data_IF_309011840532
#
_entry.id   IF_309011840532
#
_cell.length_a   1.000
_cell.length_b   1.000
_cell.length_c   1.000
_cell.angle_alpha   90.00
_cell.angle_beta   90.00
_cell.angle_gamma   90.00
#
_symmetry.space_group_name_H-M   'P 1'
#
loop_
_entity.id
_entity.type
_entity.pdbx_description
1 polymer ?
#
# COMPACT_ATOMS: atom_id res chain seq x y z
N UNK A 1 -20.51 0.58 16.77
CA UNK A 1 -19.92 1.90 16.65
C UNK A 1 -18.57 1.67 15.36
N UNK A 2 -17.30 0.88 15.97
CA UNK A 2 -16.43 0.19 14.91
C UNK A 2 -16.73 0.20 13.21
N UNK A 3 -17.77 -1.03 13.22
CA UNK A 3 -18.16 -1.66 11.96
C UNK A 3 -18.46 -0.45 11.30
N UNK A 4 -19.43 0.80 11.54
CA UNK A 4 -20.07 1.32 10.96
C UNK A 4 -19.32 3.06 10.64
N UNK A 5 -18.40 2.83 11.08
CA UNK A 5 -17.32 3.95 10.83
C UNK A 5 -16.34 3.03 9.57
N UNK A 6 -16.00 2.00 9.60
CA UNK A 6 -15.11 1.28 8.99
C UNK A 6 -15.76 1.05 7.46
N UNK A 7 -17.01 0.86 7.64
CA UNK A 7 -17.55 0.79 6.71
C UNK A 7 -18.08 1.96 5.79
N UNK A 8 -18.28 3.12 6.61
CA UNK A 8 -18.31 4.30 5.62
C UNK A 8 -16.99 4.52 5.09
N UNK A 9 -16.19 4.38 5.71
CA UNK A 9 -14.26 5.19 5.25
C UNK A 9 -14.59 3.93 4.09
N UNK A 10 -15.10 2.59 4.11
CA UNK A 10 -14.06 2.05 2.86
C UNK A 10 -15.36 2.30 1.45
N UNK A 11 -16.41 2.59 2.23
CA UNK A 11 -17.67 3.22 1.10
C UNK A 11 -17.66 4.30 0.32
N UNK A 12 -17.42 5.37 0.77
CA UNK A 12 -17.05 7.05 0.52
C UNK A 12 -16.13 7.61 0.89
N UNK A 13 -15.08 7.69 1.75
CA UNK A 13 -13.62 8.50 2.24
C UNK A 13 -12.53 7.87 1.23
N UNK A 14 -12.57 6.51 1.04
CA UNK A 14 -11.02 5.93 0.76
C UNK A 14 -11.01 6.34 -0.66
N UNK A 15 -9.69 6.13 -1.43
CA UNK A 15 -9.02 6.50 -2.37
C UNK A 15 -9.53 5.68 -3.64
N UNK A 16 -9.87 4.44 -3.47
CA UNK A 16 -10.80 3.58 -4.13
C UNK A 16 -12.12 3.82 -4.96
N UNK A 17 -12.94 4.44 -3.55
CA UNK A 17 -14.08 4.64 -3.80
C UNK A 17 -14.30 6.11 -4.57
N UNK A 18 -13.23 7.02 -4.41
CA UNK A 18 -13.43 8.11 -4.97
C UNK A 18 -13.12 8.31 -5.99
N UNK A 19 -12.45 7.48 -6.85
CA UNK A 19 -11.24 7.88 -7.65
C UNK A 19 -11.61 6.94 -8.81
N UNK A 20 -10.58 5.45 -8.37
CA UNK A 20 -10.85 4.37 -9.09
C UNK A 20 -11.93 3.64 -9.21
N UNK A 21 -13.15 3.62 -8.81
CA UNK A 21 -14.50 2.79 -8.72
C UNK A 21 -14.90 3.65 -9.86
N UNK A 22 -14.31 4.58 -10.84
CA UNK A 22 -15.16 5.15 -12.12
C UNK A 22 -13.77 5.54 -12.86
N UNK A 23 -12.96 4.43 -12.63
CA UNK A 23 -11.52 4.32 -13.73
C UNK A 23 -10.95 2.70 -13.65
N UNK A 24 -12.26 2.07 -13.47
CA UNK A 24 -11.82 0.15 -13.59
C UNK A 24 -11.34 -0.30 -14.64
N UNK A 25 -11.78 0.03 -15.87
CA UNK A 25 -10.91 -0.33 -17.13
C UNK A 25 -9.60 0.02 -17.29
N UNK A 26 -9.17 1.09 -16.84
CA UNK A 26 -7.66 1.53 -16.69
C UNK A 26 -7.46 1.41 -16.07
N UNK A 27 -7.42 1.20 -14.84
CA UNK A 27 -6.76 0.10 -13.68
C UNK A 27 -6.70 -1.30 -14.53
N UNK A 28 -7.49 -1.40 -14.71
CA UNK A 28 -7.05 -3.20 -15.15
C UNK A 28 -6.16 -3.03 -16.45
N UNK A 29 -6.52 -2.46 -17.16
CA UNK A 29 -5.56 -1.84 -18.37
C UNK A 29 -3.94 -1.67 -17.88
N UNK A 30 -3.55 -0.83 -16.88
CA UNK A 30 -2.57 -0.48 -16.91
C UNK A 30 -2.05 -2.14 -15.71
N UNK A 31 -2.45 -2.43 -15.49
CA UNK A 31 -2.32 -3.91 -14.59
C UNK A 31 -1.41 -4.91 -15.11
N UNK A 32 -2.71 -5.12 -16.39
CA UNK A 32 -2.45 -5.84 -17.31
C UNK A 32 -1.52 -5.99 -17.92
N UNK A 33 -1.35 -4.49 -18.39
CA UNK A 33 0.06 -4.34 -19.15
C UNK A 33 1.75 -3.88 -18.86
N UNK A 34 1.02 -3.72 -17.15
CA UNK A 34 2.66 -3.90 -16.40
C UNK A 34 2.81 -5.46 -16.19
N UNK A 35 2.26 -6.27 -16.15
CA UNK A 35 2.71 -7.81 -15.82
C UNK A 35 2.92 -8.47 -17.18
N UNK A 36 2.39 -7.76 -18.40
CA UNK A 36 3.16 -8.74 -19.50
C UNK A 36 4.26 -7.96 -20.01
N UNK A 37 4.53 -6.21 -19.59
CA UNK A 37 5.54 -5.60 -19.95
C UNK A 37 7.00 -6.54 -18.90
N UNK A 38 6.80 -7.02 -17.32
CA UNK A 38 7.57 -7.45 -16.66
C UNK A 38 8.02 -8.86 -17.12
N UNK A 39 6.82 -9.70 -18.00
CA UNK A 39 7.13 -11.06 -18.28
C UNK A 39 8.43 -10.70 -19.63
N UNK A 40 7.79 -10.22 -20.69
CA UNK A 40 8.57 -9.62 -21.42
C UNK A 40 9.86 -8.84 -21.53
N UNK A 41 10.28 -8.34 -20.34
CA UNK A 41 11.75 -7.90 -20.02
C UNK A 41 12.06 -9.35 -19.35
N UNK A 42 11.25 -9.95 -18.93
CA UNK A 42 12.24 -10.98 -17.79
C UNK A 42 12.55 -12.10 -19.20
N UNK A 43 11.66 -12.44 -19.91
CA UNK A 43 12.42 -13.60 -21.41
C UNK A 43 13.11 -12.53 -21.95
N UNK A 44 13.33 -11.47 -22.04
CA UNK A 44 14.30 -10.75 -23.18
C UNK A 44 16.05 -11.07 -22.55
N UNK A 45 15.59 -11.12 -21.39
CA UNK A 45 16.82 -11.14 -20.23
C UNK A 45 17.08 -12.72 -19.75
N UNK A 46 16.55 -13.83 -20.14
CA UNK A 46 16.43 -14.74 -20.17
C UNK A 46 17.59 -15.04 -21.69
N UNK A 47 16.50 -14.86 -22.27
CA UNK A 47 17.19 -15.29 -24.23
C UNK A 47 18.49 -14.19 -24.52
N UNK A 48 18.51 -13.31 -23.69
CA UNK A 48 20.15 -12.43 -23.86
C UNK A 48 21.13 -13.10 -22.92
N UNK A 49 21.16 -14.24 -21.93
CA UNK A 49 22.00 -14.96 -21.20
C UNK A 49 22.56 -16.15 -21.66
N UNK A 50 21.83 -16.46 -23.07
CA UNK A 50 21.83 -17.76 -23.68
C UNK A 50 22.39 -17.42 -25.20
N UNK A 51 22.81 -16.17 -25.36
CA UNK A 51 23.78 -15.48 -26.22
C UNK A 51 22.82 -16.17 -27.58
N UNK A 52 21.57 -16.63 -27.60
CA UNK A 52 21.11 -16.76 -28.87
C UNK A 52 20.91 -15.17 -29.78
N UNK A 53 21.44 -15.28 -31.04
CA UNK A 53 21.75 -14.07 -32.23
C UNK A 53 20.67 -13.29 -32.44
N UNK A 54 20.02 -13.23 -31.46
CA UNK A 54 18.84 -12.05 -32.13
C UNK A 54 18.81 -10.82 -30.46
N UNK A 55 20.38 -10.93 -29.94
CA UNK A 55 20.49 -9.66 -29.26
C UNK A 55 19.50 -8.38 -29.77
N UNK A 56 19.70 -8.02 -30.68
CA UNK A 56 19.20 -6.45 -31.25
C UNK A 56 17.51 -6.67 -31.36
N UNK A 57 17.04 -7.70 -31.60
CA UNK A 57 15.76 -7.93 -31.23
C UNK A 57 15.24 -7.51 -29.77
N UNK A 58 15.89 -7.85 -29.08
CA UNK A 58 15.68 -8.13 -28.06
C UNK A 58 15.78 -6.75 -27.05
N UNK A 59 16.74 -6.24 -27.50
CA UNK A 59 16.61 -4.49 -26.79
C UNK A 59 15.65 -4.11 -27.48
N UNK A 60 15.00 -4.00 -28.60
CA UNK A 60 14.45 -3.17 -29.63
C UNK A 60 12.96 -3.70 -28.75
N UNK A 61 12.49 -4.41 -28.52
CA UNK A 61 11.44 -5.07 -27.66
C UNK A 61 11.46 -4.92 -26.34
N UNK A 62 12.47 -5.07 -25.95
CA UNK A 62 12.40 -4.44 -24.12
C UNK A 62 12.18 -2.49 -24.11
N UNK A 63 12.91 -1.75 -25.10
CA UNK A 63 12.24 -0.46 -24.89
C UNK A 63 10.81 -0.58 -25.35
N UNK A 64 10.67 -0.88 -26.55
CA UNK A 64 9.45 -1.09 -26.79
C UNK A 64 8.02 -0.89 -25.62
N UNK A 65 8.38 -1.84 -25.05
CA UNK A 65 7.48 -2.45 -23.87
C UNK A 65 7.80 -1.75 -22.72
N UNK A 66 9.26 -0.92 -22.33
CA UNK A 66 8.71 0.38 -21.29
C UNK A 66 8.10 1.86 -22.24
N UNK A 67 8.46 1.97 -23.31
CA UNK A 67 7.46 2.95 -24.04
C UNK A 67 5.60 2.63 -24.04
N UNK A 68 5.53 1.97 -23.96
CA UNK A 68 3.79 1.28 -23.85
C UNK A 68 3.44 1.34 -22.40
N UNK A 69 3.92 0.99 -21.85
CA UNK A 69 4.31 0.88 -19.91
C UNK A 69 3.55 2.51 -19.60
N UNK A 70 4.96 3.43 -19.80
CA UNK A 70 5.51 5.04 -19.88
C UNK A 70 3.94 5.13 -20.15
N UNK A 71 3.56 4.97 -21.52
CA UNK A 71 2.18 5.38 -22.47
C UNK A 71 0.71 5.11 -21.16
N UNK A 72 0.71 3.59 -20.81
CA UNK A 72 -0.73 2.74 -20.15
C UNK A 72 -0.64 3.83 -18.98
N UNK A 73 0.37 4.00 -18.33
CA UNK A 73 0.56 5.10 -16.95
C UNK A 73 -0.01 6.48 -17.22
N UNK A 74 0.58 7.34 -18.56
CA UNK A 74 0.27 8.39 -18.66
C UNK A 74 -1.37 8.53 -18.82
N UNK A 75 -2.01 7.89 -19.35
CA UNK A 75 -3.29 7.29 -19.73
C UNK A 75 -4.04 7.54 -18.59
N UNK A 76 -3.65 6.59 -17.46
CA UNK A 76 -4.15 6.18 -16.17
C UNK A 76 -4.35 7.86 -15.74
N UNK A 77 -3.16 8.14 -14.97
CA UNK A 77 -2.69 9.66 -14.61
C UNK A 77 -3.79 10.81 -14.90
N UNK A 78 -4.16 10.38 -16.26
CA UNK A 78 -4.94 11.52 -17.37
C UNK A 78 -6.60 11.10 -16.73
N UNK A 79 -6.72 10.25 -16.75
CA UNK A 79 -8.00 9.84 -16.21
C UNK A 79 -8.36 9.81 -14.84
N UNK A 80 -7.51 9.52 -13.84
CA UNK A 80 -7.54 10.08 -12.43
C UNK A 80 -7.78 11.09 -12.24
N UNK A 81 -7.11 12.48 -13.20
CA UNK A 81 -7.22 13.67 -13.29
C UNK A 81 -8.37 14.37 -13.62
N UNK A 82 -9.42 13.38 -14.79
CA UNK A 82 -10.41 13.94 -15.35
C UNK A 82 -11.71 13.62 -14.49
N UNK A 83 -11.28 12.74 -13.43
CA UNK A 83 -12.61 11.80 -12.86
C UNK A 83 -12.24 13.10 -11.41
N UNK A 84 -11.02 13.57 -11.07
CA UNK A 84 -10.95 14.68 -9.68
C UNK A 84 -11.58 15.73 -10.03
N UNK A 85 -10.86 16.44 -11.35
CA UNK A 85 -11.71 17.41 -11.83
C UNK A 85 -12.98 17.72 -11.80
N UNK A 86 -13.49 16.77 -12.76
CA UNK A 86 -14.90 16.25 -12.77
C UNK A 86 -16.28 16.43 -11.98
N UNK A 87 -16.05 15.46 -10.87
CA UNK A 87 -16.61 15.09 -9.45
C UNK A 87 -16.32 16.22 -8.78
N UNK A 88 -15.30 16.48 -7.70
CA UNK A 88 -14.51 17.25 -6.75
C UNK A 88 -14.27 18.58 -7.08
N UNK A 89 -14.12 19.06 -8.70
CA UNK A 89 -13.91 20.38 -8.90
C UNK A 89 -12.16 20.69 -8.57
N UNK A 90 -11.34 19.93 -8.04
CA UNK A 90 -10.17 19.70 -7.47
C UNK A 90 -9.29 19.98 -8.43
N UNK A 91 -8.69 21.26 -8.61
CA UNK A 91 -7.46 21.38 -9.85
C UNK A 91 -6.14 20.43 -9.28
N UNK A 92 -5.36 19.80 -9.92
CA UNK A 92 -4.28 19.02 -9.68
C UNK A 92 -3.31 18.95 -10.49
N UNK A 93 -1.80 19.02 -9.58
CA UNK A 93 -1.15 18.88 -10.40
C UNK A 93 -0.56 18.37 -11.80
N UNK A 94 0.32 18.66 -12.13
CA UNK A 94 0.91 17.87 -13.73
C UNK A 94 1.70 16.55 -13.02
N UNK A 95 2.13 16.48 -11.76
CA UNK A 95 2.95 15.20 -12.10
C UNK A 95 1.91 14.34 -10.52
N UNK A 96 1.91 14.23 -9.22
CA UNK A 96 1.16 14.19 -8.60
C UNK A 96 -0.39 14.53 -8.22
N UNK A 97 -1.23 13.15 -8.42
CA UNK A 97 -2.77 13.52 -8.26
C UNK A 97 -3.09 13.22 -6.80
N UNK A 98 -1.84 12.39 -6.06
CA UNK A 98 -2.56 12.95 -4.35
C UNK A 98 -1.87 14.64 -3.72
N UNK A 99 -2.93 15.21 -4.11
CA UNK A 99 -2.91 16.84 -3.50
C UNK A 99 -3.55 17.19 -2.36
N UNK A 100 -2.52 17.76 -1.61
CA UNK A 100 -3.51 18.39 0.17
C UNK A 100 -5.11 18.95 -0.14
N UNK A 101 -5.16 18.98 -1.47
CA UNK A 101 -6.73 19.55 -1.26
C UNK A 101 -7.45 17.79 -1.19
N UNK A 102 -6.66 17.05 -1.73
CA UNK A 102 -7.87 15.52 -1.71
C UNK A 102 -7.55 14.81 -0.29
N UNK A 103 -6.48 15.25 -0.12
CA UNK A 103 -6.39 14.96 1.28
C UNK A 103 -6.86 15.27 2.47
N UNK A 104 -7.73 16.58 2.52
CA UNK A 104 -8.57 17.56 3.12
C UNK A 104 -10.16 17.28 2.84
N UNK A 105 -10.25 16.80 1.75
CA UNK A 105 -11.34 16.30 0.98
C UNK A 105 -12.41 15.04 1.52
N UNK A 106 -11.24 13.98 2.04
CA UNK A 106 -10.88 12.70 2.66
C UNK A 106 -11.04 12.82 4.13
N UNK A 107 -10.61 14.13 4.71
CA UNK A 107 -10.76 14.71 6.17
C UNK A 107 -12.20 15.08 6.14
N UNK A 108 -12.50 16.04 5.57
CA UNK A 108 -13.59 16.71 5.97
C UNK A 108 -14.87 15.45 5.48
N UNK A 109 -15.09 14.44 4.60
CA UNK A 109 -15.83 13.54 4.55
C UNK A 109 -16.14 12.87 5.67
N UNK A 110 -14.46 12.82 6.73
CA UNK A 110 -14.99 11.46 7.77
C UNK A 110 -15.54 12.57 8.95
N UNK A 111 -14.63 13.76 8.69
CA UNK A 111 -15.75 14.38 9.85
C UNK A 111 -16.74 15.25 10.06
N UNK A 112 -17.22 15.40 8.58
CA UNK A 112 -18.73 15.18 8.36
C UNK A 112 -19.64 13.77 8.66
N UNK A 113 -18.79 12.53 9.10
CA UNK A 113 -19.55 11.78 8.95
C UNK A 113 -19.48 11.48 10.73
N UNK A 114 -18.05 11.53 11.66
CA UNK A 114 -17.94 11.46 12.74
C UNK A 114 -19.21 12.20 13.60
N UNK A 115 -19.26 13.62 12.92
CA UNK A 115 -20.40 14.62 13.61
C UNK A 115 -21.89 14.09 13.46
N UNK A 116 -22.14 14.14 12.25
CA UNK A 116 -23.23 13.20 12.22
C UNK A 116 -23.73 12.14 13.15
N UNK A 117 -22.90 11.61 13.44
CA UNK A 117 -22.89 10.08 14.70
C UNK A 117 -22.55 10.22 15.58
N UNK A 118 -22.23 11.53 16.13
CA UNK A 118 -21.86 12.24 17.78
C UNK A 118 -20.95 10.70 18.01
N UNK A 119 -19.71 10.87 17.17
CA UNK A 119 -18.39 10.17 17.31
C UNK A 119 -17.09 11.17 17.29
N UNK A 120 -17.66 12.22 17.12
CA UNK A 120 -16.15 12.82 16.71
C UNK A 120 -15.31 13.57 18.57
N UNK A 121 -16.14 13.17 20.35
CA UNK A 121 -15.27 13.25 20.78
C UNK A 121 -14.00 12.50 21.18
N UNK A 122 -12.97 13.20 21.80
CA UNK A 122 -11.50 12.92 21.61
C UNK A 122 -11.33 11.66 22.11
N UNK A 123 -12.21 11.44 23.19
CA UNK A 123 -12.28 10.25 23.67
C UNK A 123 -12.38 8.88 23.09
N UNK A 124 -13.89 8.90 21.78
CA UNK A 124 -14.15 7.85 21.19
C UNK A 124 -13.50 7.65 20.18
N UNK A 125 -12.64 8.79 19.24
CA UNK A 125 -12.04 8.67 17.90
C UNK A 125 -10.43 8.20 18.81
N UNK A 126 -9.57 7.97 19.94
CA UNK A 126 -8.92 7.20 20.68
C UNK A 126 -9.05 5.86 21.03
N UNK A 127 -10.37 5.43 21.43
CA UNK A 127 -10.89 4.08 22.06
C UNK A 127 -11.27 3.50 20.39
N UNK A 128 -11.59 4.63 19.15
CA UNK A 128 -11.48 3.81 17.67
C UNK A 128 -10.53 2.98 17.29
N UNK A 129 -8.74 4.01 17.53
CA UNK A 129 -8.01 3.95 16.89
C UNK A 129 -7.07 2.86 17.64
N UNK A 130 -7.55 2.44 19.13
CA UNK A 130 -6.82 1.52 19.91
C UNK A 130 -7.83 0.34 19.28
N UNK A 131 -9.34 0.30 19.27
CA UNK A 131 -9.60 -0.90 18.63
C UNK A 131 -9.26 -1.07 16.98
N UNK A 132 -9.02 -0.25 16.58
CA UNK A 132 -8.30 -0.90 14.77
C UNK A 132 -6.78 -1.37 14.82
N UNK A 133 -6.00 -0.59 16.12
CA UNK A 133 -4.92 -1.26 16.28
C UNK A 133 -4.71 -2.33 16.88
N UNK A 134 -5.53 -3.30 17.85
CA UNK A 134 -5.78 -4.55 18.20
C UNK A 134 -6.53 -5.49 17.24
N UNK A 135 -7.18 -5.29 16.70
CA UNK A 135 -7.62 -5.83 15.47
C UNK A 135 -6.48 -5.77 14.57
N UNK A 136 -5.79 -4.92 14.35
CA UNK A 136 -4.39 -5.36 13.01
C UNK A 136 -3.16 -6.40 13.47
N UNK A 137 -3.11 -5.62 14.59
CA UNK A 137 -2.64 -6.96 15.18
C UNK A 137 -2.38 -8.19 15.21
N UNK A 138 -3.91 -8.87 15.37
CA UNK A 138 -4.54 -10.04 15.37
C UNK A 138 -4.33 -10.70 14.03
N UNK A 139 -4.24 -9.57 13.12
CA UNK A 139 -4.45 -10.02 11.05
C UNK A 139 -3.04 -9.91 10.93
N UNK A 140 -1.68 -9.87 11.06
CA UNK A 140 -0.87 -9.44 10.89
C UNK A 140 -0.34 -10.86 10.34
N UNK A 141 -0.24 -11.00 8.71
CA UNK A 141 0.24 -12.11 8.08
C UNK A 141 2.01 -12.42 8.93
N UNK A 142 2.12 -13.13 9.10
CA UNK A 142 3.71 -13.50 9.39
C UNK A 142 4.42 -12.10 8.38
N UNK A 143 5.40 -12.05 9.30
CA UNK A 143 6.25 -10.49 8.05
C UNK A 143 7.18 -11.65 6.83
N UNK A 144 6.68 -12.11 5.86
CA UNK A 144 7.19 -13.22 4.96
C UNK A 144 7.65 -12.12 3.91
N UNK A 145 9.41 -12.43 4.35
CA UNK A 145 10.22 -12.20 3.18
C UNK A 145 10.63 -10.88 2.92
N UNK A 146 11.97 -10.04 3.40
CA UNK A 146 12.76 -8.97 2.84
C UNK A 146 14.06 -9.49 2.54
N UNK A 147 14.58 -9.99 3.75
CA UNK A 147 16.51 -9.88 3.85
C UNK A 147 16.59 -11.57 3.24
N UNK A 148 15.64 -12.11 3.96
CA UNK A 148 16.39 -14.09 3.94
C UNK A 148 16.11 -14.32 2.78
N UNK A 149 15.45 -14.22 1.78
CA UNK A 149 15.12 -14.47 0.25
C UNK A 149 16.60 -14.44 -0.66
N UNK A 150 16.85 -12.87 0.08
CA UNK A 150 17.83 -12.31 -0.88
C UNK A 150 19.29 -13.17 -0.65
N UNK A 151 19.19 -13.33 1.04
CA UNK A 151 20.17 -13.99 0.90
C UNK A 151 20.46 -15.55 0.79
N UNK A 152 19.33 -16.20 1.13
CA UNK A 152 18.84 -17.20 0.61
C UNK A 152 19.01 -17.60 -1.10
N UNK A 153 18.97 -17.01 -1.75
CA UNK A 153 19.68 -16.83 -3.23
C UNK A 153 21.04 -16.58 -3.93
N UNK A 154 21.33 -15.33 -2.71
CA UNK A 154 22.49 -15.05 -2.83
C UNK A 154 23.84 -16.14 -2.38
N UNK A 155 24.02 -16.78 -1.66
CA UNK A 155 24.11 -17.78 -0.51
C UNK A 155 25.02 -18.38 -1.66
N UNK A 156 23.93 -19.35 -2.20
CA UNK A 156 24.83 -20.48 -3.05
C UNK A 156 25.46 -20.37 -4.50
N UNK A 157 24.73 -18.56 -4.80
CA UNK A 157 25.87 -17.84 -5.92
C UNK A 157 27.04 -17.31 -5.76
N UNK A 158 27.24 -17.28 -4.65
CA UNK A 158 28.58 -16.42 -4.29
C UNK A 158 29.69 -17.90 -3.63
N UNK A 159 29.08 -18.61 -2.93
CA UNK A 159 29.76 -20.05 -2.49
C UNK A 159 30.28 -20.62 -3.62
N UNK A 160 29.58 -20.81 -4.82
CA UNK A 160 29.91 -21.05 -6.05
C UNK A 160 30.62 -20.63 -6.77
N UNK A 161 30.79 -19.39 -6.90
CA UNK A 161 31.48 -18.18 -7.55
C UNK A 161 33.58 -18.55 -6.37
N UNK A 162 33.18 -18.28 -5.28
CA UNK A 162 34.22 -18.28 -4.49
C UNK A 162 34.84 -19.84 -4.25
N UNK A 163 34.34 -20.97 -5.06
CA UNK A 163 34.83 -22.00 -5.08
C UNK A 163 35.66 -22.24 -6.44
N UNK A 164 35.15 -21.65 -7.21
CA UNK A 164 35.46 -21.68 -8.62
C UNK A 164 37.35 -21.06 -8.54
N UNK A 165 36.74 -19.54 -7.70
CA UNK A 165 38.03 -18.66 -7.87
C UNK A 165 39.06 -19.46 -7.38
N UNK A 166 39.16 -20.45 -6.05
CA UNK A 166 40.31 -21.42 -5.28
C UNK A 166 40.39 -22.33 -6.08
N UNK A 167 39.68 -23.10 -6.55
CA UNK A 167 39.69 -24.51 -7.33
C UNK A 167 40.08 -24.55 -8.43
N UNK A 168 41.07 -24.97 -8.91
CA UNK A 168 42.13 -25.11 -10.32
C UNK A 168 41.23 -24.75 -11.41
N UNK A 169 42.52 -23.72 -12.29
CA UNK A 169 41.35 -22.83 -13.61
C UNK A 169 41.20 -23.51 -14.79
N UNK A 170 41.58 -25.22 -14.66
CA UNK A 170 41.33 -25.80 -15.70
C UNK A 170 39.88 -26.38 -17.07
N UNK A 171 38.54 -25.54 -16.28
CA UNK A 171 37.34 -25.49 -16.58
C UNK A 171 36.39 -24.69 -17.34
N UNK A 172 37.02 -23.21 -17.14
CA UNK A 172 36.62 -22.16 -17.59
C UNK A 172 37.25 -20.92 -17.98
N UNK A 173 37.08 -20.09 -18.54
CA UNK A 173 38.13 -18.90 -18.42
C UNK A 173 36.85 -18.23 -17.56
N UNK A 174 38.05 -17.19 -16.78
CA UNK A 174 37.84 -16.14 -15.43
C UNK A 174 36.23 -15.19 -15.73
N UNK A 175 36.24 -14.63 -17.48
CA UNK A 175 35.66 -14.13 -17.86
C UNK A 175 34.07 -14.77 -18.12
N UNK A 176 34.30 -15.70 -18.37
CA UNK A 176 32.39 -16.67 -18.19
C UNK A 176 31.83 -17.00 -17.32
N UNK A 177 32.80 -17.16 -16.04
CA UNK A 177 32.31 -17.20 -15.15
C UNK A 177 31.66 -15.95 -14.11
N UNK A 178 32.50 -14.84 -14.25
CA UNK A 178 32.22 -13.70 -14.38
C UNK A 178 30.65 -13.43 -15.00
N UNK A 179 30.66 -13.51 -15.95
CA UNK A 179 29.48 -13.35 -17.13
C UNK A 179 28.11 -14.44 -16.59
N UNK A 180 28.75 -15.37 -15.99
CA UNK A 180 27.43 -16.51 -15.31
C UNK A 180 26.93 -16.40 -14.20
N UNK A 181 28.04 -15.27 -13.26
CA UNK A 181 27.42 -15.05 -11.97
C UNK A 181 27.17 -14.07 -11.92
N UNK A 182 27.10 -12.51 -12.94
CA UNK A 182 26.82 -11.43 -12.62
C UNK A 182 25.28 -11.82 -13.85
N UNK A 183 25.00 -12.71 -14.41
CA UNK A 183 23.67 -13.10 -15.03
C UNK A 183 22.47 -13.88 -14.05
N UNK A 184 23.20 -15.18 -13.28
CA UNK A 184 22.78 -15.67 -12.17
C UNK A 184 21.98 -14.47 -10.95
N UNK A 185 22.77 -13.63 -10.61
CA UNK A 185 22.69 -12.58 -9.81
C UNK A 185 22.06 -11.11 -10.22
N UNK A 186 21.57 -11.07 -11.42
CA UNK A 186 20.53 -10.02 -12.24
C UNK A 186 19.50 -10.58 -12.42
N UNK A 187 19.37 -12.39 -12.74
CA UNK A 187 17.78 -13.24 -12.57
C UNK A 187 17.43 -13.27 -11.28
N UNK A 188 18.36 -13.69 -10.59
CA UNK A 188 17.31 -13.81 -9.13
C UNK A 188 17.43 -12.30 -8.37
N UNK A 189 18.07 -11.15 -8.51
CA UNK A 189 17.54 -9.75 -8.34
C UNK A 189 16.19 -9.62 -9.18
N UNK A 190 16.29 -9.73 -10.81
CA UNK A 190 14.90 -9.55 -11.46
C UNK A 190 13.24 -10.50 -10.67
N UNK A 191 14.33 -11.88 -10.01
CA UNK A 191 12.83 -12.82 -9.49
C UNK A 191 12.40 -12.16 -8.37
N UNK A 192 13.22 -11.55 -7.55
CA UNK A 192 13.22 -10.95 -6.40
C UNK A 192 12.18 -9.39 -6.92
N UNK A 193 12.33 -8.96 -7.79
CA UNK A 193 11.67 -7.60 -8.10
C UNK A 193 10.49 -8.25 -8.48
N UNK A 194 10.54 -9.25 -9.47
CA UNK A 194 9.19 -9.76 -9.69
C UNK A 194 8.48 -10.53 -8.65
N UNK A 195 8.49 -10.65 -8.07
CA UNK A 195 8.08 -11.91 -6.17
C UNK A 195 7.79 -10.63 -5.52
N UNK A 196 8.42 -9.58 -5.34
CA UNK A 196 8.53 -8.47 -4.69
C UNK A 196 7.42 -7.70 -5.28
N UNK A 197 7.38 -7.03 -6.56
CA UNK A 197 6.15 -6.31 -7.26
C UNK A 197 4.77 -7.34 -7.65
N UNK A 198 5.17 -8.70 -7.71
CA UNK A 198 3.96 -9.44 -7.47
C UNK A 198 3.18 -9.54 -6.04
N UNK A 199 4.14 -9.82 -5.03
CA UNK A 199 3.39 -9.59 -3.79
C UNK A 199 3.14 -8.16 -3.42
N UNK A 200 3.70 -6.98 -3.83
CA UNK A 200 3.55 -5.81 -3.71
C UNK A 200 1.90 -5.07 -4.50
N UNK A 201 2.04 -6.04 -5.80
CA UNK A 201 0.58 -5.93 -6.58
C UNK A 201 -0.30 -7.03 -5.73
N UNK A 202 0.09 -8.13 -5.66
CA UNK A 202 -0.89 -8.78 -4.55
C UNK A 202 -0.95 -8.07 -3.29
N UNK A 203 -0.53 -7.35 -2.63
CA UNK A 203 -1.19 -6.18 -1.63
C UNK A 203 -1.55 -4.93 -2.49
N UNK A 204 -1.50 -4.73 -3.24
CA UNK A 204 -2.39 -3.43 -4.12
C UNK A 204 -3.89 -3.54 -5.09
N UNK A 205 -3.68 -5.25 -5.42
CA UNK A 205 -4.77 -5.73 -5.90
C UNK A 205 -5.99 -6.28 -5.07
N UNK A 206 -5.11 -7.30 -3.89
CA UNK A 206 -6.06 -7.73 -2.89
C UNK A 206 -5.98 -6.70 -1.83
N UNK A 207 -5.25 -5.52 -1.64
CA UNK A 207 -6.10 -4.57 -1.44
C UNK A 207 -6.88 -3.75 -1.89
N UNK A 208 -6.98 -3.76 -3.63
CA UNK A 208 -8.54 -2.85 -4.26
C UNK A 208 -9.36 -3.91 -4.54
N UNK A 209 -9.46 -5.69 -4.79
CA UNK A 209 -9.80 -6.18 -5.55
C UNK A 209 -10.86 -6.98 -4.29
N UNK A 210 -9.66 -7.56 -3.10
CA UNK A 210 -9.81 -8.51 -1.90
C UNK A 210 -10.45 -7.47 -0.61
N UNK A 211 -10.28 -6.32 -0.34
CA UNK A 211 -11.07 -5.26 0.37
C UNK A 211 -10.13 -5.86 1.61
N UNK A 212 -8.88 -5.83 1.59
CA UNK A 212 -7.45 -6.54 2.66
C UNK A 212 -8.13 -5.43 3.94
N UNK A 213 -8.53 -5.81 4.49
CA UNK A 213 -9.37 -4.84 5.99
C UNK A 213 -7.45 -4.28 6.75
N UNK A 214 -6.98 -4.70 6.67
CA UNK A 214 -5.77 -4.18 7.20
C UNK A 214 -5.05 -3.02 6.67
N UNK A 215 -5.30 -2.98 5.58
CA UNK A 215 -4.55 -1.71 4.39
C UNK A 215 -5.30 -0.89 4.51
N UNK A 216 -6.58 -1.35 4.22
CA UNK A 216 -8.17 -0.22 4.81
C UNK A 216 -7.86 0.50 5.94
N UNK A 217 -7.61 -0.13 7.28
CA UNK A 217 -7.82 0.14 8.70
C UNK A 217 -6.30 0.86 9.12
N UNK A 218 -5.54 0.64 8.27
CA UNK A 218 -4.26 1.75 7.91
C UNK A 218 -4.58 3.13 7.77
N UNK A 219 -4.79 3.03 6.74
CA UNK A 219 -5.50 4.69 5.88
C UNK A 219 -6.40 4.97 6.98
N UNK A 220 -7.61 4.35 7.65
CA UNK A 220 -8.11 4.65 8.76
C UNK A 220 -8.11 5.34 9.78
N UNK A 221 -6.69 4.99 10.54
CA UNK A 221 -6.17 5.05 11.41
C UNK A 221 -5.44 6.33 11.37
N UNK A 222 -4.40 6.26 10.28
CA UNK A 222 -3.97 7.62 9.85
C UNK A 222 -4.99 8.81 9.76
N UNK A 223 -6.23 9.21 9.35
CA UNK A 223 -6.91 10.01 9.11
C UNK A 223 -7.59 10.01 10.76
N UNK A 224 -7.83 9.27 10.96
CA UNK A 224 -8.49 9.64 12.70
C UNK A 224 -7.40 10.09 13.70
N UNK A 225 -6.01 9.69 13.79
CA UNK A 225 -4.95 10.38 14.12
C UNK A 225 -4.90 11.82 13.24
N UNK A 226 -4.75 11.79 11.96
CA UNK A 226 -4.74 13.28 11.92
C UNK A 226 -6.14 14.13 11.96
N UNK A 227 -7.06 13.57 12.77
CA UNK A 227 -7.75 14.27 12.77
C UNK A 227 -7.67 14.75 14.29
N UNK A 228 -7.53 14.05 15.29
CA UNK A 228 -7.10 14.18 16.79
C UNK A 228 -6.11 15.24 16.88
N UNK A 229 -4.45 15.37 16.27
CA UNK A 229 -4.20 16.03 15.83
C UNK A 229 -4.27 17.72 15.52
N UNK A 230 -5.22 17.88 14.74
CA UNK A 230 -6.18 19.12 14.61
C UNK A 230 -7.51 19.41 15.47
N UNK A 231 -7.82 18.64 16.45
CA UNK A 231 -8.28 19.06 17.49
C UNK A 231 -8.01 19.83 18.29
N UNK A 232 -9.38 21.06 18.57
CA UNK A 232 -8.34 22.20 19.82
C UNK A 232 -8.29 21.93 21.29
N UNK A 233 -7.50 21.94 22.26
CA UNK A 233 -7.53 21.45 23.73
C UNK A 233 -8.41 21.68 23.95
N UNK A 234 -9.79 22.68 23.85
CA UNK A 234 -10.68 23.32 24.33
C UNK A 234 -11.86 22.77 24.87
N UNK A 235 -11.60 21.34 23.81
CA UNK A 235 -12.36 20.61 23.77
C UNK A 235 -12.40 19.06 24.48
N UNK A 236 -10.75 19.28 25.80
CA UNK A 236 -10.32 18.82 26.78
C UNK A 236 -11.12 19.36 28.40
N UNK A 237 -11.13 20.60 28.00
CA UNK A 237 -11.45 21.00 29.15
C UNK A 237 -13.71 20.87 29.42
N UNK A 238 -14.30 21.18 28.34
CA UNK A 238 -15.27 20.66 28.54
C UNK A 238 -16.14 19.11 28.42
N UNK A 239 -15.01 18.59 28.20
CA UNK A 239 -15.23 16.85 27.88
C UNK A 239 -14.78 16.32 29.45
N UNK A 240 -13.71 17.00 29.93
CA UNK A 240 -13.31 16.58 31.65
C UNK A 240 -14.58 16.97 32.36
N UNK A 241 -15.48 18.00 32.53
CA UNK A 241 -16.13 18.36 33.05
C UNK A 241 -17.60 17.48 33.22
N UNK A 242 -17.96 16.81 31.61
CA UNK A 242 -19.15 16.28 31.11
C UNK A 242 -19.16 14.33 31.83
N UNK A 243 -17.65 14.06 31.79
CA UNK A 243 -17.05 12.57 32.53
C UNK A 243 -16.82 12.91 33.33
N UNK A 244 -16.74 13.87 34.62
CA UNK A 244 -16.80 14.39 35.77
C UNK A 244 -18.10 13.96 36.45
N UNK A 245 -18.84 14.86 35.71
CA UNK A 245 -20.62 14.73 35.99
C UNK A 245 -21.34 13.50 35.86
N UNK A 246 -20.77 12.81 34.77
CA UNK A 246 -21.28 11.34 34.72
C UNK A 246 -21.02 10.56 35.81
N UNK A 247 -19.67 10.35 36.25
CA UNK A 247 -19.17 10.01 37.39
C UNK A 247 -20.30 10.29 38.51
N UNK A 248 -19.93 10.96 39.13
CA UNK A 248 -20.99 12.04 40.26
C UNK A 248 -22.15 11.55 40.24
N UNK A 249 -22.85 11.70 38.96
CA UNK A 249 -24.59 10.50 39.13
C UNK A 249 -24.54 9.60 39.30
N UNK A 250 -23.56 8.72 38.30
CA UNK A 250 -23.17 7.13 38.54
C UNK A 250 -22.73 6.80 39.93
N UNK A 251 -22.06 7.44 40.86
CA UNK A 251 -21.31 7.29 41.87
C UNK A 251 -22.63 7.67 43.21
N UNK A 252 -23.00 8.71 43.00
CA UNK A 252 -24.65 9.29 43.47
C UNK A 252 -26.01 8.12 43.57
N UNK A 253 -25.98 7.53 42.47
CA UNK A 253 -26.65 6.49 42.05
C UNK A 253 -26.51 5.44 43.08
N UNK A 254 -25.34 5.10 42.87
CA UNK A 254 -25.07 3.39 43.60
C UNK A 254 -25.35 3.74 45.28
N UNK A 255 -24.77 4.80 45.81
CA UNK A 255 -24.67 5.06 47.04
C UNK A 255 -26.44 5.53 47.36
N UNK A 256 -27.38 5.93 46.90
CA UNK A 256 -28.46 6.12 47.07
C UNK A 256 -29.31 4.54 47.00
N UNK A 257 -28.79 3.84 46.53
CA UNK A 257 -28.78 1.96 46.39
C UNK A 257 -28.57 1.76 47.13
N UNK A 258 -27.45 1.88 47.99
CA UNK A 258 -26.95 0.75 48.75
C UNK A 258 -27.59 1.38 50.32
N UNK A 259 -28.59 2.41 50.76
CA UNK A 259 -29.16 2.65 51.60
C UNK A 259 -30.38 2.87 52.03
N UNK A 260 -31.09 1.73 51.03
CA UNK A 260 -33.03 1.57 50.58
C UNK A 260 -32.88 0.41 50.93
N UNK A 261 -31.36 -0.81 51.03
CA UNK A 261 -31.70 -1.89 51.22
C UNK A 261 -30.90 -2.57 52.46
#
# INVERSE_FOLDING_TARGET
>A
MKDIVFEYYQNEVRTYALVHKHIKKHYYFVNTMMILCSVIILTCVFISLFNVGYRKWLIISSIVSMIILSYSVFIFFRAVKRVIRKRYKISVGRRIWKSAKLKELKSNKLTDFLYSKDIKTRWKIEKLIELYKNDKEKSKLPPLIAPSLLVAVLTPNLTQLLFYVYKDKELMQLFDILMLFAGCTFLSLILIAIFTSLIRLKDSIVNDIFQNQNSIREGLIQQLEDLLLRMPDEVEKGQAKDVIKQKEDTEYKVLRRKEIN
#
